data_IF_502259635495
#
_entry.id   IF_502259635495
#
_cell.length_a   1.000
_cell.length_b   1.000
_cell.length_c   1.000
_cell.angle_alpha   90.00
_cell.angle_beta   90.00
_cell.angle_gamma   90.00
#
_symmetry.space_group_name_H-M   'P 1'
#
loop_
_entity.id
_entity.type
_entity.pdbx_description
1 polymer ?
#
# COMPACT_ATOMS: atom_id res chain seq x y z
N UNK A 1 -12.42 14.61 -17.26
CA UNK A 1 -10.80 14.03 -17.69
C UNK A 1 -10.83 12.36 -15.90
N UNK A 2 -10.61 11.24 -16.74
CA UNK A 2 -10.20 10.13 -15.72
C UNK A 2 -8.91 10.44 -15.14
N UNK A 3 -9.07 10.46 -13.78
CA UNK A 3 -7.36 10.86 -13.01
C UNK A 3 -6.70 9.32 -13.29
N UNK A 4 -5.55 9.78 -13.26
CA UNK A 4 -4.65 8.54 -14.06
C UNK A 4 -3.83 8.28 -12.44
N UNK A 5 -4.56 7.62 -11.39
CA UNK A 5 -4.39 7.04 -10.28
C UNK A 5 -3.02 6.58 -10.52
N UNK A 6 -2.68 5.25 -11.39
CA UNK A 6 -1.53 4.77 -11.62
C UNK A 6 -0.32 5.42 -11.14
N UNK A 7 -0.03 6.68 -12.32
CA UNK A 7 0.41 7.57 -12.04
C UNK A 7 1.02 8.29 -11.25
N UNK A 8 0.31 8.89 -10.53
CA UNK A 8 0.22 9.45 -9.22
C UNK A 8 0.99 8.67 -8.05
N UNK A 9 0.41 7.44 -8.11
CA UNK A 9 0.95 6.30 -7.23
C UNK A 9 2.36 6.34 -7.14
N UNK A 10 2.81 5.72 -8.80
CA UNK A 10 4.19 5.84 -8.87
C UNK A 10 4.81 6.96 -8.64
N UNK A 11 4.44 8.41 -8.70
CA UNK A 11 5.39 9.77 -8.44
C UNK A 11 4.94 9.97 -6.72
N UNK A 12 4.38 9.40 -5.86
CA UNK A 12 4.42 9.55 -4.94
C UNK A 12 5.11 8.38 -4.42
N UNK A 13 5.36 7.20 -4.62
CA UNK A 13 6.48 6.37 -4.46
C UNK A 13 7.54 6.32 -4.41
N UNK A 14 7.81 6.97 -5.67
CA UNK A 14 9.45 7.31 -5.94
C UNK A 14 10.14 8.59 -5.04
N UNK A 15 9.07 9.52 -5.31
CA UNK A 15 8.94 10.85 -4.01
C UNK A 15 9.72 10.72 -2.64
N UNK A 16 8.61 9.89 -2.11
CA UNK A 16 8.78 8.86 -1.04
C UNK A 16 10.01 8.48 -0.18
N UNK A 17 10.13 7.40 -1.36
CA UNK A 17 11.43 6.47 -1.44
C UNK A 17 12.32 7.73 -1.72
N UNK A 18 12.65 8.57 -2.28
CA UNK A 18 14.04 9.40 -2.34
C UNK A 18 14.11 10.41 -1.20
N UNK A 19 12.82 11.31 -0.77
CA UNK A 19 13.16 11.56 0.28
C UNK A 19 13.74 10.71 1.75
N UNK A 20 12.89 9.68 1.86
CA UNK A 20 13.30 8.89 2.27
C UNK A 20 15.06 8.37 2.59
N UNK A 21 15.39 7.83 1.87
CA UNK A 21 16.92 7.33 1.43
C UNK A 21 17.70 8.62 1.05
N UNK A 22 17.23 9.95 0.72
CA UNK A 22 18.32 10.85 0.80
C UNK A 22 18.20 11.85 2.08
N UNK A 23 17.78 11.60 2.82
CA UNK A 23 17.63 13.13 3.90
C UNK A 23 16.91 12.30 5.55
N UNK A 24 15.73 10.92 5.72
CA UNK A 24 15.70 10.60 6.93
C UNK A 24 16.24 9.85 7.23
N UNK A 25 16.79 8.45 6.51
CA UNK A 25 17.45 7.16 6.58
C UNK A 25 18.81 7.60 7.33
N UNK A 26 19.90 9.01 6.98
CA UNK A 26 20.73 8.98 7.42
C UNK A 26 20.51 9.58 9.07
N UNK A 27 19.12 9.99 9.48
CA UNK A 27 19.12 10.45 10.61
C UNK A 27 18.58 9.32 12.19
N UNK A 28 19.53 9.87 12.82
CA UNK A 28 18.96 8.74 14.04
C UNK A 28 17.56 9.37 14.44
N UNK A 29 16.66 7.85 14.67
CA UNK A 29 15.03 8.43 14.33
C UNK A 29 14.28 9.04 13.14
N UNK A 30 14.87 8.65 12.45
CA UNK A 30 13.99 9.17 11.41
C UNK A 30 13.41 8.60 10.43
N UNK A 31 13.25 7.29 11.19
CA UNK A 31 11.17 6.70 10.65
C UNK A 31 10.66 7.57 11.13
N UNK A 32 10.52 7.97 12.55
CA UNK A 32 9.55 8.75 13.56
C UNK A 32 9.15 10.21 12.97
N UNK A 33 10.57 10.39 12.56
CA UNK A 33 10.05 12.56 11.55
C UNK A 33 9.57 12.13 10.38
N UNK A 34 9.81 11.10 9.55
CA UNK A 34 9.34 10.86 8.28
C UNK A 34 7.74 10.31 8.17
N UNK A 35 7.38 9.69 9.06
CA UNK A 35 5.87 9.00 9.07
C UNK A 35 4.70 10.23 8.32
N UNK A 36 5.14 11.73 9.26
CA UNK A 36 4.17 12.50 8.67
C UNK A 36 4.53 13.40 7.32
N UNK A 37 6.07 13.12 6.96
CA UNK A 37 6.22 13.57 5.37
C UNK A 37 5.75 12.57 4.82
N UNK A 38 5.73 11.36 4.74
CA UNK A 38 5.31 10.23 4.10
C UNK A 38 3.61 10.63 4.03
N UNK A 39 3.05 11.34 4.61
CA UNK A 39 1.76 11.27 5.20
C UNK A 39 1.12 12.74 3.85
N UNK A 40 1.97 13.64 4.31
CA UNK A 40 1.81 14.93 3.56
C UNK A 40 2.33 14.56 2.07
N UNK A 41 3.43 14.05 1.78
CA UNK A 41 3.18 13.28 0.42
C UNK A 41 2.03 12.38 -0.54
N UNK A 42 1.85 12.11 0.40
CA UNK A 42 0.84 11.29 0.00
C UNK A 42 -0.72 11.80 -0.07
N UNK A 43 -0.74 12.74 0.34
CA UNK A 43 -1.97 13.58 0.63
C UNK A 43 -1.94 14.99 -0.60
N UNK A 44 -0.73 15.31 -1.24
CA UNK A 44 -0.60 16.53 -1.58
C UNK A 44 -0.12 15.84 -3.20
N UNK A 45 0.18 14.71 -3.60
CA UNK A 45 0.80 14.07 -4.39
C UNK A 45 -0.40 13.16 -4.65
N UNK A 46 -1.24 12.33 -4.09
CA UNK A 46 -2.30 11.47 -4.98
C UNK A 46 -3.71 12.51 -4.71
N UNK A 47 -3.97 12.52 -3.35
CA UNK A 47 -5.72 12.85 -2.85
C UNK A 47 -5.81 13.85 -3.26
N UNK A 48 -4.89 15.00 -3.29
CA UNK A 48 -5.31 16.30 -3.70
C UNK A 48 -5.37 16.50 -5.46
N UNK A 49 -4.81 15.58 -6.40
CA UNK A 49 -4.51 15.34 -7.37
C UNK A 49 -6.31 14.57 -7.91
N UNK A 50 -6.18 13.52 -7.29
CA UNK A 50 -7.25 12.81 -7.50
C UNK A 50 -8.52 13.55 -7.13
N UNK A 51 -8.54 14.57 -6.45
CA UNK A 51 -10.13 15.44 -6.35
C UNK A 51 -10.55 14.47 -4.94
N UNK A 52 -9.89 14.03 -4.28
CA UNK A 52 -9.76 13.36 -3.06
C UNK A 52 -10.22 14.58 -1.79
N UNK A 53 -10.43 15.49 -1.81
CA UNK A 53 -10.04 16.44 -0.69
C UNK A 53 -11.14 16.36 0.48
N UNK A 54 -10.67 15.10 1.08
CA UNK A 54 -11.39 14.92 2.71
C UNK A 54 -10.94 15.56 3.86
N UNK A 55 -11.75 16.27 5.14
CA UNK A 55 -11.16 16.95 5.97
C UNK A 55 -9.87 16.36 6.50
N UNK A 56 -8.59 17.00 7.10
CA UNK A 56 -7.54 16.66 7.64
C UNK A 56 -7.39 15.44 8.68
N UNK A 57 -8.72 15.48 8.89
CA UNK A 57 -9.45 14.41 10.52
C UNK A 57 -9.07 12.99 9.77
N UNK A 58 -9.20 12.61 8.82
CA UNK A 58 -9.72 11.07 8.38
C UNK A 58 -8.63 10.64 7.37
N UNK A 59 -6.98 10.68 7.97
CA UNK A 59 -6.28 10.45 6.56
C UNK A 59 -5.99 9.16 6.92
N UNK A 60 -6.09 8.13 8.02
CA UNK A 60 -6.19 6.38 7.98
C UNK A 60 -7.30 5.90 7.17
N UNK A 61 -8.51 6.90 7.32
CA UNK A 61 -9.56 6.15 6.40
C UNK A 61 -9.76 6.28 5.22
N UNK A 62 -8.69 7.42 4.58
CA UNK A 62 -8.29 7.79 3.23
C UNK A 62 -7.88 6.74 2.17
N UNK A 63 -6.73 5.81 3.41
CA UNK A 63 -6.15 5.29 1.87
C UNK A 63 -6.84 4.09 1.65
N UNK A 64 -7.82 3.52 2.69
CA UNK A 64 -9.31 2.88 2.07
C UNK A 64 -9.79 3.52 1.13
N UNK A 65 -9.76 4.33 0.10
CA UNK A 65 -10.48 4.91 -1.07
C UNK A 65 -9.80 4.64 -1.87
N UNK A 66 -8.56 3.78 -2.21
CA UNK A 66 -7.87 3.81 -3.06
C UNK A 66 -8.33 2.22 -3.50
N UNK A 67 -8.68 1.80 -4.23
CA UNK A 67 -8.82 0.36 -4.58
C UNK A 67 -7.36 -0.19 -5.27
N UNK A 68 -6.96 -1.47 -4.93
CA UNK A 68 -5.40 -2.28 -5.85
C UNK A 68 -6.03 -3.31 -6.59
N UNK A 69 -5.57 -3.46 -8.12
CA UNK A 69 -6.33 -4.55 -8.77
C UNK A 69 -5.29 -5.08 -9.15
N UNK A 70 -5.03 -6.11 -8.80
CA UNK A 70 -3.94 -7.07 -9.44
C UNK A 70 -3.84 -7.75 -10.72
N UNK A 71 -2.61 -7.54 -11.60
CA UNK A 71 -2.03 -7.93 -12.79
C UNK A 71 -2.23 -9.44 -12.78
N UNK A 72 -3.01 -10.28 -12.81
CA UNK A 72 -3.20 -11.81 -12.77
C UNK A 72 -1.90 -12.18 -14.18
N UNK A 73 -1.07 -12.29 -14.00
CA UNK A 73 -0.35 -13.65 -15.32
C UNK A 73 -0.80 -14.47 -16.06
N UNK A 74 -0.52 -15.04 -16.76
CA UNK A 74 -1.65 -16.45 -17.66
C UNK A 74 -1.18 -17.42 -17.05
N UNK A 75 -0.62 -17.55 -16.39
CA UNK A 75 -0.55 -18.58 -15.15
C UNK A 75 -1.84 -18.70 -14.06
N UNK A 76 -2.57 -17.52 -13.80
CA UNK A 76 -4.05 -17.74 -13.47
C UNK A 76 -3.48 -17.79 -12.27
N UNK A 77 -2.49 -17.11 -11.12
CA UNK A 77 -2.16 -16.72 -10.00
C UNK A 77 -1.22 -15.63 -9.54
N UNK A 78 -1.25 -15.07 -8.21
CA UNK A 78 0.03 -14.24 -8.03
C UNK A 78 0.67 -14.70 -6.49
N UNK A 79 1.80 -14.68 -6.49
CA UNK A 79 2.23 -15.08 -5.69
C UNK A 79 2.16 -13.78 -4.58
N UNK A 80 1.65 -14.24 -3.30
CA UNK A 80 1.99 -12.83 -2.09
C UNK A 80 2.03 -13.49 -1.45
N UNK A 81 2.56 -12.86 -0.06
CA UNK A 81 2.76 -12.54 0.99
C UNK A 81 1.70 -12.29 1.76
N UNK A 82 1.07 -13.13 2.78
CA UNK A 82 -0.32 -12.33 3.39
C UNK A 82 -0.28 -12.34 5.22
N UNK A 83 -0.34 -11.96 5.76
CA UNK A 83 -0.44 -11.66 7.35
C UNK A 83 -2.08 -11.07 7.80
N UNK A 84 -2.33 -12.03 8.75
CA UNK A 84 -3.68 -11.33 9.76
C UNK A 84 -3.30 -10.27 10.58
N UNK A 85 -4.37 -9.35 10.41
CA UNK A 85 -4.39 -7.70 11.05
C UNK A 85 -3.84 -8.29 12.82
N UNK A 86 -2.93 -7.64 12.73
CA UNK A 86 -2.75 -7.64 14.38
C UNK A 86 -3.68 -7.59 15.58
N UNK A 87 -3.87 -8.86 16.25
CA UNK A 87 -4.47 -8.01 17.69
C UNK A 87 -3.68 -7.68 18.50
N UNK A 88 -4.52 -7.10 19.69
CA UNK A 88 -3.87 -6.71 20.75
C UNK A 88 -3.55 -7.68 21.22
N UNK A 89 -3.82 -8.98 20.97
CA UNK A 89 -2.86 -10.08 22.30
C UNK A 89 -1.62 -10.84 20.72
N UNK A 90 -1.55 -10.45 19.78
CA UNK A 90 -0.36 -10.98 19.18
C UNK A 90 0.33 -9.68 18.15
N UNK A 91 1.80 -9.37 19.13
CA UNK A 91 2.49 -8.50 18.90
C UNK A 91 3.31 -8.78 17.24
N UNK A 92 3.59 -10.25 16.79
CA UNK A 92 4.39 -10.17 15.72
C UNK A 92 3.51 -10.89 14.67
N UNK A 93 3.33 -9.91 13.85
CA UNK A 93 2.80 -10.05 12.42
C UNK A 93 3.78 -11.60 12.12
N UNK A 94 3.22 -12.94 11.94
CA UNK A 94 3.89 -13.69 10.66
C UNK A 94 2.78 -14.05 9.37
N UNK A 95 4.40 -13.03 8.83
CA UNK A 95 4.04 -13.15 7.15
C UNK A 95 3.91 -14.61 6.74
N UNK A 96 2.98 -15.17 5.65
CA UNK A 96 2.78 -16.52 5.49
C UNK A 96 3.23 -16.31 3.10
N UNK A 97 3.82 -16.79 2.86
CA UNK A 97 3.70 -17.38 1.39
C UNK A 97 2.57 -17.68 1.23
N UNK A 98 1.62 -17.30 -0.13
CA UNK A 98 0.33 -17.83 -0.46
C UNK A 98 -0.02 -17.59 -1.90
N UNK A 99 -1.35 -17.52 -2.77
CA UNK A 99 -1.52 -17.32 -3.86
C UNK A 99 -2.70 -16.61 -3.81
N UNK A 100 -2.97 -15.93 -4.97
CA UNK A 100 -3.92 -14.99 -5.27
C UNK A 100 -4.43 -15.58 -6.33
N UNK A 101 -5.45 -15.78 -6.49
CA UNK A 101 -6.18 -16.47 -7.95
C UNK A 101 -7.09 -14.86 -8.12
N UNK A 102 -7.30 -14.62 -9.65
CA UNK A 102 -8.17 -13.87 -9.88
C UNK A 102 -9.87 -14.48 -9.60
N UNK A 103 -10.57 -13.59 -9.61
CA UNK A 103 -12.53 -13.64 -9.35
C UNK A 103 -12.67 -12.38 -8.78
N UNK A 104 -13.70 -12.12 -7.56
CA UNK A 104 -14.11 -11.38 -7.27
C UNK A 104 -13.02 -10.66 -5.90
N UNK A 105 -12.63 -9.46 -5.87
CA UNK A 105 -11.88 -9.12 -5.02
C UNK A 105 -11.82 -7.78 -4.94
N UNK A 106 -12.05 -7.43 -3.68
CA UNK A 106 -11.92 -5.66 -2.97
C UNK A 106 -10.60 -5.77 -2.28
N UNK A 107 -9.36 -4.90 -2.95
CA UNK A 107 -8.10 -4.65 -1.93
C UNK A 107 -8.47 -3.01 -1.73
N UNK A 108 -8.11 -2.70 -0.64
CA UNK A 108 -7.95 -1.44 -0.26
C UNK A 108 -6.03 -1.33 -0.10
N UNK A 109 -5.66 -0.30 -0.80
CA UNK A 109 -4.72 0.66 -0.72
C UNK A 109 -3.99 0.23 1.29
N UNK A 110 -3.04 0.31 1.80
CA UNK A 110 -2.95 0.04 2.66
C UNK A 110 -1.02 1.20 3.47
N UNK A 111 -0.29 1.36 2.19
CA UNK A 111 0.72 1.94 1.76
C UNK A 111 1.94 0.95 0.66
N UNK A 112 2.82 1.60 0.77
CA UNK A 112 4.27 0.86 0.14
C UNK A 112 4.99 0.00 1.22
N UNK A 113 5.53 -1.49 1.08
CA UNK A 113 6.01 -2.00 1.94
C UNK A 113 7.42 -2.05 1.40
N UNK A 114 8.57 -2.46 2.11
CA UNK A 114 9.98 -3.20 2.27
C UNK A 114 10.12 -4.15 3.29
N UNK A 115 10.73 -4.72 3.14
CA UNK A 115 11.74 -5.71 4.69
C UNK A 115 12.61 -4.80 4.91
N UNK A 116 13.08 -3.66 3.96
CA UNK A 116 14.11 -2.68 4.58
C UNK A 116 14.05 -2.53 6.08
N UNK A 117 15.47 -2.78 7.18
CA UNK A 117 15.26 -2.17 8.58
C UNK A 117 15.44 -1.04 8.29
N UNK A 118 14.97 -0.10 9.85
CA UNK A 118 14.46 1.03 9.57
C UNK A 118 16.00 1.73 9.42
N UNK A 119 17.24 1.20 9.49
CA UNK A 119 18.26 1.73 9.05
C UNK A 119 19.11 1.45 7.55
N UNK A 120 17.73 0.76 6.79
CA UNK A 120 18.30 0.63 5.26
C UNK A 120 17.46 0.92 4.17
N UNK A 121 18.13 1.75 3.32
CA UNK A 121 17.50 1.93 2.27
C UNK A 121 16.32 1.37 1.71
N UNK A 122 15.01 2.54 1.49
CA UNK A 122 13.77 1.59 1.24
C UNK A 122 13.56 1.61 -0.36
N UNK A 123 13.18 0.62 -1.05
CA UNK A 123 12.20 0.14 -1.95
C UNK A 123 11.11 0.18 -2.72
N UNK A 124 10.60 0.18 -1.39
CA UNK A 124 9.21 0.54 -1.87
C UNK A 124 8.53 -0.84 -2.94
N UNK A 125 9.03 -2.12 -2.42
CA UNK A 125 8.59 -3.01 -3.24
C UNK A 125 7.57 -3.58 -3.76
N UNK A 126 6.61 -3.64 -2.29
CA UNK A 126 5.52 -4.07 -2.32
C UNK A 126 4.65 -3.21 -1.88
N UNK A 127 3.55 -2.90 -2.79
CA UNK A 127 1.62 -2.79 -2.16
C UNK A 127 1.42 -3.55 -1.17
N UNK A 128 1.28 -3.23 -0.14
CA UNK A 128 0.72 -3.29 1.02
C UNK A 128 -1.04 -3.34 0.67
N UNK A 129 -1.88 -3.86 0.67
CA UNK A 129 -3.42 -3.75 0.73
C UNK A 129 -4.11 -4.71 1.70
N UNK A 130 -5.23 -3.96 2.00
CA UNK A 130 -6.95 -4.98 3.11
C UNK A 130 -6.89 -5.90 1.66
N UNK A 131 -7.41 -7.19 2.34
CA UNK A 131 -8.70 -7.68 1.61
C UNK A 131 -9.83 -7.58 2.61
N UNK A 132 -10.86 -6.62 1.79
CA UNK A 132 -12.65 -6.36 2.21
C UNK A 132 -13.41 -7.56 1.60
N UNK A 133 -12.92 -7.95 0.63
CA UNK A 133 -13.92 -9.22 0.05
C UNK A 133 -12.83 -10.02 -1.34
N UNK A 134 -13.04 -11.37 -1.06
CA UNK A 134 -12.06 -12.12 -2.06
C UNK A 134 -13.56 -14.23 -2.18
N UNK A 135 -13.14 -14.87 -3.31
CA UNK A 135 -13.48 -15.61 -3.18
C UNK A 135 -12.49 -16.90 -2.66
N UNK A 136 -11.78 -16.40 -1.71
CA UNK A 136 -10.53 -17.18 -0.95
C UNK A 136 -10.90 -17.35 0.60
N UNK A 137 -11.68 -17.22 1.06
CA UNK A 137 -12.65 -16.81 2.58
C UNK A 137 -10.89 -17.08 3.59
N UNK A 138 -9.86 -17.40 3.35
CA UNK A 138 -8.97 -17.30 4.58
C UNK A 138 -7.96 -16.06 4.30
N UNK A 139 -8.81 -15.51 3.45
CA UNK A 139 -7.42 -13.94 2.84
C UNK A 139 -8.59 -13.23 3.37
N UNK A 140 -9.16 -12.91 4.12
CA UNK A 140 -10.24 -11.68 3.44
C UNK A 140 -10.18 -11.46 5.34
N UNK A 141 -10.13 -10.17 5.60
CA UNK A 141 -9.93 -9.54 6.40
C UNK A 141 -7.59 -9.40 7.01
N UNK A 142 -7.16 -10.32 5.93
CA UNK A 142 -5.73 -10.18 6.13
C UNK A 142 -5.80 -9.32 4.91
N UNK A 143 -3.96 -8.77 5.40
CA UNK A 143 -3.28 -7.94 4.74
C UNK A 143 -2.56 -8.71 4.12
N UNK A 144 -2.12 -7.94 2.34
CA UNK A 144 -1.57 -8.56 1.37
C UNK A 144 -0.52 -7.70 1.00
N UNK A 145 0.60 -8.60 0.95
CA UNK A 145 1.51 -7.81 -0.08
C UNK A 145 2.15 -8.11 -1.82
N UNK A 146 1.64 -7.21 -2.31
CA UNK A 146 1.72 -7.69 -3.80
C UNK A 146 2.79 -6.35 -4.65
N UNK A 147 3.34 -7.07 -5.26
CA UNK A 147 4.77 -6.55 -6.15
C UNK A 147 4.17 -5.59 -6.99
N UNK A 148 4.90 -4.12 -6.58
CA UNK A 148 4.20 -3.06 -7.23
C UNK A 148 3.83 -2.96 -9.06
N UNK A 149 5.13 -3.60 -9.60
CA UNK A 149 4.64 -3.69 -10.96
C UNK A 149 3.73 -4.85 -11.62
N UNK A 150 2.73 -5.57 -10.49
CA UNK A 150 1.68 -6.31 -10.35
C UNK A 150 0.61 -5.86 -9.97
N UNK A 151 0.46 -4.68 -9.98
CA UNK A 151 -0.84 -4.06 -9.63
C UNK A 151 -1.02 -2.57 -10.14
N UNK A 152 -2.70 -2.12 -10.35
CA UNK A 152 -3.00 -0.78 -10.61
C UNK A 152 -4.03 -0.55 -9.71
N UNK A 153 -4.33 0.87 -9.60
CA UNK A 153 -5.03 1.73 -8.70
C UNK A 153 -6.22 2.18 -9.03
N UNK A 154 -7.36 2.37 -9.07
CA UNK A 154 -8.51 2.60 -8.75
C UNK A 154 -9.24 3.72 -7.68
N UNK A 155 -10.06 4.34 -8.29
CA UNK A 155 -10.44 5.34 -7.23
C UNK A 155 -11.97 4.57 -6.79
N UNK A 156 -11.78 3.84 -5.30
CA UNK A 156 -12.97 3.32 -4.99
C UNK A 156 -14.53 3.59 -4.89
N UNK A 157 -15.06 5.18 -4.98
CA UNK A 157 -15.71 5.93 -5.27
C UNK A 157 -16.56 6.08 -6.63
N UNK A 158 -16.30 5.44 -7.46
CA UNK A 158 -16.45 4.91 -8.96
C UNK A 158 -16.98 3.55 -9.09
#
# INVERSE_FOLDING_TARGET
>A
MSVDLDRLMRQYRECARHVWNTYFQPLPEGWHEFIDVEHALFQGLVLVQAGMNLSATESFALMEAIRVRPCFPPVGHLEVFHAKTPTPKVREVQWQQGRLSPGALDLRFLGFFDWANQDDPQDYRFVRARVFATEQPELEGCDVLLEFPAVTFEDARR
#
